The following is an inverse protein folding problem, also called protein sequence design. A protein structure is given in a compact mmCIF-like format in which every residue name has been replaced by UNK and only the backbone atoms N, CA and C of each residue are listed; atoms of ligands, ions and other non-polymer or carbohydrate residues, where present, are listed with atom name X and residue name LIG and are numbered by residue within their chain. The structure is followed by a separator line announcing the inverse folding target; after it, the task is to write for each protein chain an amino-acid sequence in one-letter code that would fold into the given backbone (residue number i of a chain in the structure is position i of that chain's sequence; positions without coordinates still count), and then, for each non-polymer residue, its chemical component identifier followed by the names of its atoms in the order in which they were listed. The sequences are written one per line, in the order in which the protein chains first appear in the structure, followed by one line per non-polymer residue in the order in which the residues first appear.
data_IF_482718154193
#
_entry.id   IF_482718154193
#
_cell.length_a   1.000
_cell.length_b   1.000
_cell.length_c   1.000
_cell.angle_alpha   90.00
_cell.angle_beta   90.00
_cell.angle_gamma   90.00
#
_symmetry.space_group_name_H-M   'P 1'
#
loop_
_entity.id
_entity.type
_entity.pdbx_description
1 polymer ?
#
# COMPACT_ATOMS: atom_id res chain seq x y z
N UNK A 1 -23.93 -5.35 -14.36
CA UNK A 1 -23.31 -5.70 -12.79
C UNK A 1 -21.68 -6.46 -13.14
N UNK A 2 -21.45 -7.17 -14.02
CA UNK A 2 -20.13 -7.31 -13.93
C UNK A 2 -18.71 -6.87 -14.08
N UNK A 3 -19.26 -5.55 -15.20
CA UNK A 3 -17.89 -4.35 -15.62
C UNK A 3 -17.75 -3.77 -14.53
N UNK A 4 -19.05 -2.89 -13.19
CA UNK A 4 -18.74 -2.24 -12.18
C UNK A 4 -17.64 -3.34 -11.38
N UNK A 5 -17.86 -4.34 -10.90
CA UNK A 5 -17.09 -5.32 -10.24
C UNK A 5 -15.34 -5.11 -10.71
N UNK A 6 -15.43 -5.45 -12.24
CA UNK A 6 -14.08 -5.51 -12.69
C UNK A 6 -13.54 -4.35 -12.90
N UNK A 7 -14.18 -3.13 -12.59
CA UNK A 7 -13.78 -1.78 -12.51
C UNK A 7 -12.91 -1.39 -11.52
N UNK A 8 -13.78 -2.43 -9.81
CA UNK A 8 -13.43 -1.89 -8.66
C UNK A 8 -11.92 -2.94 -8.45
N UNK A 9 -12.06 -3.81 -9.09
CA UNK A 9 -10.48 -4.81 -8.91
C UNK A 9 -9.52 -3.89 -9.91
N UNK A 10 -9.72 -3.18 -10.86
CA UNK A 10 -8.59 -3.22 -11.27
C UNK A 10 -8.08 -1.70 -10.58
N UNK A 11 -8.97 -0.70 -10.07
CA UNK A 11 -8.81 0.30 -9.36
C UNK A 11 -8.08 -0.20 -7.68
N UNK A 12 -8.77 -1.14 -7.26
CA UNK A 12 -7.71 -1.67 -5.94
C UNK A 12 -6.60 -2.19 -6.50
N UNK A 13 -6.02 -2.62 -7.49
CA UNK A 13 -5.24 -3.42 -8.03
C UNK A 13 -4.35 -2.32 -8.49
N UNK A 14 -4.69 -1.40 -9.02
CA UNK A 14 -3.74 0.18 -9.01
C UNK A 14 -3.65 0.88 -7.92
N UNK A 15 -3.96 0.82 -7.40
CA UNK A 15 -4.11 1.32 -5.74
C UNK A 15 -3.06 0.74 -4.88
N UNK A 16 -2.91 -0.95 -5.02
CA UNK A 16 -1.86 -1.80 -4.53
C UNK A 16 -0.51 -1.26 -4.96
N UNK A 17 -0.62 -1.32 -6.64
CA UNK A 17 0.59 -0.59 -7.12
C UNK A 17 1.15 0.71 -6.87
N UNK A 18 -0.07 1.35 -6.32
CA UNK A 18 0.75 2.85 -6.07
C UNK A 18 1.00 2.96 -4.47
N UNK A 19 0.30 1.74 -3.71
CA UNK A 19 0.97 1.75 -2.77
C UNK A 19 2.48 1.31 -2.66
N UNK A 20 2.80 0.56 -2.89
CA UNK A 20 4.09 -0.13 -3.10
C UNK A 20 4.83 0.37 -3.36
N UNK A 21 4.57 1.39 -4.95
CA UNK A 21 5.46 2.79 -5.60
C UNK A 21 6.25 3.79 -4.29
N UNK A 22 4.46 4.17 -3.86
CA UNK A 22 4.90 4.94 -2.60
C UNK A 22 5.75 4.97 -1.52
N UNK A 23 5.28 3.58 -0.72
CA UNK A 23 6.26 3.21 0.62
C UNK A 23 7.77 3.07 0.08
N UNK A 24 8.12 2.56 -1.53
CA UNK A 24 9.31 2.44 -2.15
C UNK A 24 10.21 3.51 -1.69
N UNK A 25 9.59 4.48 -2.81
CA UNK A 25 10.27 5.42 -2.72
C UNK A 25 10.42 6.59 -1.63
N UNK A 26 9.64 6.54 -0.48
CA UNK A 26 9.58 6.96 1.04
C UNK A 26 11.12 6.50 1.45
N UNK A 27 11.04 5.19 1.38
CA UNK A 27 12.15 4.37 1.89
C UNK A 27 13.80 5.01 1.14
N UNK A 28 13.61 4.88 -0.43
CA UNK A 28 14.51 5.56 -0.89
C UNK A 28 15.01 6.77 -0.62
N UNK A 29 14.08 7.41 -0.14
CA UNK A 29 14.21 9.13 -0.34
C UNK A 29 14.84 9.57 1.75
N UNK A 30 14.31 8.74 2.49
CA UNK A 30 14.41 8.83 3.67
C UNK A 30 16.13 7.88 4.14
N UNK A 31 16.53 6.99 3.36
CA UNK A 31 17.59 6.07 4.05
C UNK A 31 18.57 7.12 3.46
N UNK A 32 20.22 6.50 3.90
CA UNK A 32 21.53 6.83 3.88
C UNK A 32 21.97 6.17 3.15
N UNK A 33 22.91 5.83 2.03
CA UNK A 33 24.08 4.79 1.90
C UNK A 33 23.19 3.42 1.69
N UNK A 34 24.03 2.78 2.50
CA UNK A 34 22.92 1.19 2.46
C UNK A 34 21.68 0.92 2.87
N UNK A 35 21.44 1.26 3.91
CA UNK A 35 20.03 1.83 4.63
C UNK A 35 18.82 1.70 3.57
N UNK A 36 19.43 3.04 2.84
CA UNK A 36 18.25 3.06 1.47
C UNK A 36 17.86 2.34 1.17
N UNK A 37 18.35 1.40 0.17
CA UNK A 37 18.02 -0.08 -0.10
C UNK A 37 17.56 -1.10 0.41
N UNK A 38 17.85 -0.77 1.63
CA UNK A 38 17.11 -1.84 2.70
C UNK A 38 15.62 -1.24 3.43
N UNK A 39 15.31 0.13 3.29
CA UNK A 39 14.49 0.39 3.21
C UNK A 39 13.39 1.05 2.26
N UNK A 40 13.72 0.93 0.87
CA UNK A 40 13.57 0.97 -0.25
C UNK A 40 12.73 -0.14 -0.78
N UNK A 41 12.91 -1.03 -0.96
CA UNK A 41 13.27 -2.50 -0.87
C UNK A 41 12.69 -2.95 0.25
N UNK A 42 12.41 -3.58 1.22
CA UNK A 42 12.28 -4.00 2.65
C UNK A 42 10.78 -3.34 2.77
N UNK A 43 10.81 -2.22 2.91
CA UNK A 43 9.24 -1.53 3.41
C UNK A 43 8.29 -2.22 2.64
N UNK A 44 8.27 -1.98 0.77
CA UNK A 44 7.07 -2.40 -0.23
C UNK A 44 7.02 -4.29 0.28
N UNK A 45 8.27 -4.92 0.17
CA UNK A 45 7.95 -6.24 0.40
C UNK A 45 7.03 -6.47 1.75
N UNK A 46 7.73 -6.29 2.96
CA UNK A 46 7.43 -6.11 4.04
C UNK A 46 5.50 -5.65 4.17
N UNK A 47 5.17 -4.60 3.13
CA UNK A 47 3.96 -4.16 2.99
C UNK A 47 2.96 -5.47 2.44
N UNK A 48 3.76 -5.26 1.22
CA UNK A 48 2.83 -6.50 0.23
C UNK A 48 2.69 -7.98 0.84
N UNK A 49 3.72 -8.31 1.95
CA UNK A 49 4.14 -9.53 2.39
C UNK A 49 2.48 -9.63 3.16
N UNK A 50 2.49 -8.51 4.20
CA UNK A 50 0.86 -8.22 5.47
C UNK A 50 0.12 -8.49 4.13
N UNK A 51 -0.03 -7.66 3.45
CA UNK A 51 -1.29 -7.46 2.49
C UNK A 51 -1.46 -8.68 1.30
N UNK A 52 -0.84 -9.82 1.24
CA UNK A 52 -0.81 -10.78 0.91
C UNK A 52 -1.53 -11.87 1.61
N UNK A 53 -1.29 -12.05 2.95
CA UNK A 53 -1.27 -13.03 3.51
C UNK A 53 -2.59 -12.55 4.94
N UNK A 54 -2.81 -11.92 5.12
CA UNK A 54 -4.10 -11.32 6.12
C UNK A 54 -5.19 -10.33 5.43
N UNK A 55 -4.60 -9.43 3.77
CA UNK A 55 -5.60 -8.35 3.42
C UNK A 55 -6.27 -9.51 1.81
N UNK A 56 -5.45 -9.88 1.61
CA UNK A 56 -5.97 -10.62 -0.26
C UNK A 56 -7.13 -11.23 0.28
N UNK A 57 -7.95 -11.12 -1.22
CA UNK A 57 -9.29 -12.15 -1.73
C UNK A 57 -8.98 -13.21 -0.93
N UNK A 58 -7.72 -13.93 -1.35
CA UNK A 58 -7.10 -14.87 -1.53
C UNK A 58 -6.46 -15.21 0.13
N UNK A 59 -6.33 -14.23 0.91
CA UNK A 59 -5.75 -14.25 2.13
C UNK A 59 -5.38 -15.70 3.09
N UNK A 60 -3.90 -15.97 3.36
CA UNK A 60 -4.29 -17.80 3.44
C UNK A 60 -4.90 -17.44 4.87
N UNK A 61 -4.59 -16.66 5.95
CA UNK A 61 -5.39 -16.43 7.47
C UNK A 61 -6.89 -15.71 7.18
N UNK A 62 -7.60 -16.36 7.20
CA UNK A 62 -9.08 -15.67 7.77
C UNK A 62 -9.09 -15.00 8.58
N UNK A 63 -8.79 -13.52 8.77
CA UNK A 63 -9.15 -12.92 10.08
C UNK A 63 -10.33 -12.64 9.97
N UNK A 64 -10.74 -12.02 11.37
CA UNK A 64 -12.11 -11.55 11.14
C UNK A 64 -12.32 -10.29 11.20
N UNK A 65 -13.61 -9.90 10.28
CA UNK A 65 -13.99 -8.25 9.68
C UNK A 65 -13.25 -6.91 10.50
N UNK A 66 -13.63 -6.84 11.62
CA UNK A 66 -12.79 -6.09 11.93
C UNK A 66 -11.16 -5.70 12.09
N UNK A 67 -10.51 -6.58 11.84
CA UNK A 67 -9.29 -6.80 11.88
C UNK A 67 -8.82 -6.90 10.51
N UNK A 68 -9.53 -7.17 9.41
CA UNK A 68 -9.34 -7.33 8.61
C UNK A 68 -9.62 -6.00 7.75
N UNK A 69 -10.56 -4.86 7.93
CA UNK A 69 -11.02 -3.43 8.27
C UNK A 69 -9.74 -2.75 8.80
N UNK A 70 -8.84 -3.31 9.63
CA UNK A 70 -7.87 -2.51 10.29
C UNK A 70 -6.27 -2.84 9.95
N UNK A 71 -6.20 -3.77 8.97
CA UNK A 71 -5.03 -4.55 8.68
C UNK A 71 -5.18 -3.27 6.96
N UNK A 72 -6.53 -3.45 6.26
CA UNK A 72 -7.00 -2.80 5.43
C UNK A 72 -6.37 -1.15 5.44
N UNK A 73 -6.92 -0.11 6.29
CA UNK A 73 -6.60 0.89 6.87
C UNK A 73 -5.22 1.08 7.00
N UNK A 74 -4.37 0.54 7.24
CA UNK A 74 -3.06 0.65 7.69
C UNK A 74 -2.41 0.17 6.76
N UNK A 75 -2.55 -0.52 5.00
CA UNK A 75 -1.56 -1.24 4.21
C UNK A 75 -2.46 -0.22 3.27
N UNK A 76 -3.30 0.56 3.03
CA UNK A 76 -3.83 1.81 2.14
C UNK A 76 -3.15 2.97 3.08
N UNK A 77 -3.60 2.90 3.77
CA UNK A 77 -3.16 4.50 4.73
C UNK A 77 -1.75 4.75 4.84
N UNK A 78 -1.18 3.77 5.39
CA UNK A 78 0.44 4.35 5.32
C UNK A 78 1.23 4.49 4.01
N UNK A 79 0.99 4.75 2.71
CA UNK A 79 1.65 4.98 1.90
C UNK A 79 0.85 6.38 1.53
N UNK A 80 -0.33 6.50 1.89
CA UNK A 80 -0.49 7.91 1.87
C UNK A 80 0.44 8.80 2.53
N UNK A 81 0.38 8.63 4.05
CA UNK A 81 1.36 9.11 4.67
C UNK A 81 2.75 9.18 4.27
N UNK A 82 3.22 8.08 3.61
CA UNK A 82 4.84 7.82 2.77
C UNK A 82 4.95 9.00 1.68
N UNK A 83 4.03 9.36 1.01
CA UNK A 83 3.94 10.29 0.27
C UNK A 83 3.98 11.64 0.42
N UNK A 84 3.08 11.96 1.35
CA UNK A 84 2.89 13.28 2.20
C UNK A 84 4.64 13.15 2.67
N UNK A 85 5.09 12.74 3.54
CA UNK A 85 6.25 12.87 3.89
C UNK A 85 7.61 12.85 2.81
N UNK A 86 7.41 11.58 1.67
CA UNK A 86 8.20 12.37 0.67
C UNK A 86 8.08 13.71 -0.09
N UNK A 87 6.93 14.51 0.27
CA UNK A 87 6.90 15.92 -0.21
C UNK A 87 6.10 15.99 -1.41
N UNK A 88 5.24 15.00 -1.98
CA UNK A 88 4.66 14.71 -3.25
C UNK A 88 2.92 14.93 -2.72
N UNK A 89 2.58 15.97 -1.81
CA UNK A 89 1.32 16.40 -1.11
C UNK A 89 0.16 15.58 -2.58
N UNK A 90 0.42 16.44 -3.65
CA UNK A 90 -0.91 16.32 -4.25
C UNK A 90 -0.91 14.79 -5.13
N UNK A 91 0.33 13.92 -4.68
CA UNK A 91 -0.05 12.57 -5.26
C UNK A 91 -0.46 11.59 -3.90
N UNK A 92 -0.54 12.43 -2.90
CA UNK A 92 -1.53 11.78 -1.72
C UNK A 92 -2.22 11.96 -1.56
N UNK A 93 -3.09 13.40 -1.82
CA UNK A 93 -4.04 13.31 -1.69
C UNK A 93 -5.10 13.03 -3.09
N UNK A 94 -4.95 12.37 -4.26
CA UNK A 94 -5.12 12.00 -5.17
C UNK A 94 -5.36 10.23 -4.74
N UNK A 95 -4.46 9.87 -4.17
CA UNK A 95 -4.71 8.39 -3.49
C UNK A 95 -5.54 8.13 -2.18
N UNK A 96 -5.25 9.00 -1.34
CA UNK A 96 -6.37 8.93 -0.29
C UNK A 96 -7.71 9.52 -0.61
N UNK A 97 -8.20 9.83 -1.95
CA UNK A 97 -9.68 9.98 -2.65
C UNK A 97 -9.71 8.77 -3.44
N UNK A 98 -9.24 8.55 -3.66
CA UNK A 98 -9.19 7.14 -4.85
C UNK A 98 -9.86 5.48 -4.13
#
# INVERSE_FOLDING_TARGET
MMILQYLNLAVRFLLELCALAAVGYWGFRTGNGMIKWVLGIGTPIFLAMIWGVFGSPKAMIVVPTPLHIFIEIIVFGIPAIALYAAGKSQLAWIYGIL
#
